data_IF_521047789990
#
_entry.id   IF_521047789990
#
_cell.length_a   1.000
_cell.length_b   1.000
_cell.length_c   1.000
_cell.angle_alpha   90.00
_cell.angle_beta   90.00
_cell.angle_gamma   90.00
#
_symmetry.space_group_name_H-M   'P 1'
#
loop_
_entity.id
_entity.type
_entity.pdbx_description
1 polymer ?
#
# COMPACT_ATOMS: atom_id res chain seq x y z
N UNK A 1 5.96 14.31 -53.01
CA UNK A 1 5.50 15.22 -51.96
C UNK A 1 5.80 13.62 -51.17
N UNK A 2 6.51 13.39 -50.00
CA UNK A 2 6.72 12.66 -49.19
C UNK A 2 6.47 13.17 -47.89
N UNK A 3 4.91 13.13 -47.16
CA UNK A 3 5.13 13.47 -46.12
C UNK A 3 5.76 12.79 -44.91
N UNK A 4 6.80 13.46 -44.21
CA UNK A 4 7.36 13.06 -42.72
C UNK A 4 6.48 13.13 -41.76
N UNK A 5 5.73 11.80 -41.49
CA UNK A 5 5.20 11.22 -40.48
C UNK A 5 5.86 12.07 -38.94
N UNK A 6 5.71 12.65 -38.67
CA UNK A 6 6.08 12.79 -36.72
C UNK A 6 5.79 11.95 -36.49
N UNK A 7 6.91 11.11 -35.86
CA UNK A 7 6.84 10.63 -34.61
C UNK A 7 5.95 11.12 -32.87
N UNK A 8 4.61 10.87 -32.69
CA UNK A 8 4.43 11.45 -31.27
C UNK A 8 5.70 11.59 -30.63
N UNK A 9 6.19 12.93 -30.11
CA UNK A 9 6.72 13.10 -29.07
C UNK A 9 6.01 12.56 -28.12
N UNK A 10 6.86 11.69 -27.51
CA UNK A 10 5.88 11.35 -26.27
C UNK A 10 6.13 12.06 -24.92
N UNK A 11 5.65 13.13 -25.30
CA UNK A 11 5.50 13.95 -24.15
C UNK A 11 5.29 13.48 -22.77
N UNK A 12 6.10 13.78 -21.83
CA UNK A 12 6.48 12.90 -20.34
C UNK A 12 4.67 13.80 -19.86
N UNK A 13 3.46 12.45 -19.83
CA UNK A 13 2.27 13.22 -19.37
C UNK A 13 2.33 14.07 -18.00
N UNK A 14 3.54 14.15 -17.02
CA UNK A 14 3.92 14.44 -15.83
C UNK A 14 4.75 15.85 -16.08
N UNK A 15 4.23 17.08 -15.81
CA UNK A 15 5.13 18.01 -15.60
C UNK A 15 6.23 17.91 -14.78
N UNK A 16 7.68 18.86 -15.13
CA UNK A 16 8.82 18.90 -14.05
C UNK A 16 8.66 19.04 -12.94
N UNK A 17 7.42 20.65 -12.95
CA UNK A 17 6.64 21.20 -11.75
C UNK A 17 5.91 20.00 -11.07
N UNK A 18 5.39 19.40 -11.35
CA UNK A 18 4.47 18.65 -10.76
C UNK A 18 5.27 17.11 -10.13
N UNK A 19 6.14 16.58 -11.20
CA UNK A 19 7.04 15.71 -10.15
C UNK A 19 7.46 16.33 -9.00
N UNK A 20 8.32 17.94 -9.15
CA UNK A 20 9.28 18.28 -8.11
C UNK A 20 7.79 18.82 -6.80
N UNK A 21 6.98 18.82 -6.83
CA UNK A 21 5.68 19.22 -5.51
C UNK A 21 5.56 17.72 -5.54
N UNK A 22 5.46 16.48 -5.87
CA UNK A 22 4.66 15.68 -5.51
C UNK A 22 6.42 14.67 -4.63
N UNK A 23 7.34 15.09 -5.05
CA UNK A 23 8.50 14.58 -3.83
C UNK A 23 8.55 15.60 -3.25
N UNK A 24 8.56 16.60 -2.80
CA UNK A 24 7.89 17.82 -1.79
C UNK A 24 7.31 17.01 -0.48
N UNK A 25 5.79 16.92 -1.74
CA UNK A 25 4.74 16.02 -0.54
C UNK A 25 5.21 14.54 0.15
N UNK A 26 6.67 14.29 -0.48
CA UNK A 26 7.12 12.41 -0.37
C UNK A 26 5.92 11.60 -1.00
N UNK A 27 5.61 11.81 -2.03
CA UNK A 27 4.93 11.33 -2.73
C UNK A 27 5.68 10.52 -4.13
N UNK A 28 6.86 10.49 -4.06
CA UNK A 28 7.62 9.95 -5.17
C UNK A 28 7.66 9.40 -5.73
N UNK A 29 7.36 8.21 -5.27
CA UNK A 29 6.56 6.76 -5.22
C UNK A 29 5.28 6.25 -5.96
N UNK A 30 4.56 7.21 -5.72
CA UNK A 30 3.23 7.28 -6.72
C UNK A 30 3.46 7.66 -8.39
N UNK A 31 4.71 8.46 -8.64
CA UNK A 31 5.24 9.27 -9.96
C UNK A 31 5.16 7.50 -10.78
N UNK A 32 5.59 6.67 -10.12
CA UNK A 32 5.76 5.41 -10.82
C UNK A 32 4.63 4.49 -11.86
N UNK A 33 3.13 5.12 -11.01
CA UNK A 33 2.29 4.42 -11.41
C UNK A 33 1.25 5.45 -11.67
N UNK A 34 1.08 6.77 -11.72
CA UNK A 34 0.83 7.72 -12.03
C UNK A 34 0.29 8.24 -13.90
N UNK A 35 1.19 7.83 -14.58
CA UNK A 35 0.99 7.94 -16.41
C UNK A 35 -0.56 6.40 -16.21
N UNK A 36 -0.46 5.34 -15.49
CA UNK A 36 -1.17 4.26 -15.53
C UNK A 36 -2.57 4.48 -14.83
N UNK A 37 -2.80 5.28 -13.76
CA UNK A 37 -3.52 5.82 -13.45
C UNK A 37 -4.46 7.24 -13.95
N UNK A 38 -3.61 8.02 -14.53
CA UNK A 38 -4.11 8.99 -15.53
C UNK A 38 -4.66 8.49 -16.62
N UNK A 39 -4.62 7.45 -17.53
CA UNK A 39 -4.87 6.90 -18.67
C UNK A 39 -6.15 5.89 -18.34
N UNK A 40 -6.05 5.31 -16.99
CA UNK A 40 -7.56 4.58 -16.31
C UNK A 40 -8.30 5.86 -15.88
N UNK A 41 -8.24 6.90 -15.65
CA UNK A 41 -9.09 8.02 -14.94
C UNK A 41 -9.51 8.48 -16.31
N UNK A 42 -9.04 8.33 -17.25
CA UNK A 42 -9.63 9.47 -18.73
C UNK A 42 -10.61 7.93 -19.52
N UNK A 43 -10.17 6.98 -18.85
CA UNK A 43 -11.20 5.63 -19.87
C UNK A 43 -12.42 5.43 -18.65
N UNK A 44 -12.44 5.50 -17.39
CA UNK A 44 -13.44 5.51 -16.67
C UNK A 44 -14.25 6.97 -16.52
N UNK A 45 -13.45 8.19 -17.31
CA UNK A 45 -14.10 9.52 -17.00
C UNK A 45 -14.34 10.23 -15.30
N UNK A 46 -13.49 9.40 -14.80
CA UNK A 46 -13.55 10.03 -13.88
C UNK A 46 -13.49 11.39 -12.96
N UNK A 47 -13.86 12.03 -12.00
CA UNK A 47 -13.80 12.85 -11.74
C UNK A 47 -12.80 13.54 -11.36
N UNK A 48 -12.66 14.13 -11.18
CA UNK A 48 -10.99 15.25 -10.60
C UNK A 48 -10.90 14.54 -9.01
N UNK A 49 -11.88 14.92 -8.26
CA UNK A 49 -11.58 14.25 -6.88
C UNK A 49 -11.99 12.73 -6.48
N UNK A 50 -13.17 12.04 -7.78
CA UNK A 50 -12.57 10.32 -7.55
C UNK A 50 -11.38 10.12 -7.90
N UNK A 51 -10.48 10.58 -8.87
CA UNK A 51 -9.45 10.09 -9.39
C UNK A 51 -8.07 10.50 -8.55
N UNK A 52 -8.18 11.61 -7.43
CA UNK A 52 -7.46 12.20 -6.29
C UNK A 52 -7.86 11.00 -5.09
N UNK A 53 -9.04 10.96 -4.58
CA UNK A 53 -9.30 9.90 -3.87
C UNK A 53 -8.30 8.56 -4.26
N UNK A 54 -8.64 7.84 -5.47
CA UNK A 54 -8.25 7.08 -6.28
C UNK A 54 -6.65 6.94 -5.92
N UNK A 55 -5.86 7.52 -6.28
CA UNK A 55 -4.61 7.49 -6.08
C UNK A 55 -3.86 7.99 -4.64
N UNK A 56 -4.44 8.84 -3.84
CA UNK A 56 -4.04 8.78 -2.73
C UNK A 56 -4.43 7.62 -1.31
N UNK A 57 -5.54 6.95 -1.46
CA UNK A 57 -5.90 5.80 -1.61
C UNK A 57 -5.00 4.63 -1.14
N UNK A 58 -4.42 4.15 -2.87
CA UNK A 58 -3.55 3.66 -3.11
C UNK A 58 -2.45 3.94 -2.31
N UNK A 59 -1.40 4.98 -2.20
CA UNK A 59 -0.67 5.66 -1.44
C UNK A 59 -0.69 5.52 -0.48
N UNK A 60 -1.95 5.51 0.63
CA UNK A 60 -2.03 5.35 2.22
C UNK A 60 -1.77 4.15 2.20
N UNK A 61 -2.38 2.86 1.45
CA UNK A 61 -2.03 1.21 1.83
C UNK A 61 -0.59 0.79 1.16
N UNK A 62 -0.34 1.66 0.47
CA UNK A 62 1.26 1.41 0.61
C UNK A 62 2.53 2.08 1.58
N UNK A 63 1.89 3.22 2.03
CA UNK A 63 2.71 3.50 3.58
C UNK A 63 2.52 2.31 4.39
N UNK A 64 1.52 2.27 4.65
CA UNK A 64 0.91 1.03 5.90
C UNK A 64 1.39 -0.16 5.67
N UNK A 65 1.22 -1.02 4.22
CA UNK A 65 1.97 -1.69 4.04
C UNK A 65 3.67 -1.79 4.39
N UNK A 66 3.77 -0.91 4.30
CA UNK A 66 5.81 -0.62 4.29
C UNK A 66 5.45 -0.38 5.64
N UNK A 67 5.25 0.29 6.33
CA UNK A 67 5.26 0.35 8.03
C UNK A 67 5.21 -0.93 8.98
N UNK A 68 3.92 -1.28 8.29
CA UNK A 68 3.83 -3.05 8.44
C UNK A 68 4.65 -4.42 8.72
N UNK A 69 5.52 -3.62 7.32
CA UNK A 69 6.97 -4.74 7.24
C UNK A 69 7.51 -4.12 7.83
N UNK A 70 8.23 -2.86 8.06
CA UNK A 70 9.34 -2.31 8.83
C UNK A 70 9.30 -2.86 10.38
N UNK A 71 7.85 -2.70 10.90
CA UNK A 71 7.58 -2.99 12.64
C UNK A 71 7.91 -4.53 12.48
N UNK A 72 7.09 -5.33 11.37
CA UNK A 72 7.49 -6.81 11.41
C UNK A 72 8.67 -7.33 11.31
N UNK A 73 9.94 -6.42 10.52
CA UNK A 73 11.40 -6.94 10.84
C UNK A 73 12.02 -6.03 11.99
N UNK A 74 11.37 -5.07 12.41
CA UNK A 74 12.19 -4.48 13.92
C UNK A 74 11.58 -5.41 14.61
N UNK A 75 10.66 -6.57 14.79
CA UNK A 75 10.24 -7.50 16.05
C UNK A 75 11.21 -8.61 15.50
N UNK A 76 11.66 -8.93 14.58
CA UNK A 76 12.06 -9.81 14.34
C UNK A 76 11.49 -11.40 13.69
N UNK A 77 9.68 -11.35 13.48
CA UNK A 77 9.12 -11.80 12.63
C UNK A 77 9.92 -12.11 11.53
N UNK A 78 9.85 -13.71 11.29
CA UNK A 78 10.17 -14.51 9.55
C UNK A 78 8.87 -14.49 9.12
N UNK A 79 9.52 -14.04 7.75
CA UNK A 79 7.85 -13.21 7.08
C UNK A 79 7.39 -15.27 6.49
N UNK A 80 8.11 -16.10 6.91
CA UNK A 80 7.78 -17.23 6.10
C UNK A 80 6.99 -18.16 7.81
N UNK A 81 6.81 -17.80 8.81
CA UNK A 81 6.18 -18.23 9.90
C UNK A 81 4.92 -17.70 9.51
N UNK A 82 4.26 -18.22 8.92
CA UNK A 82 2.73 -18.04 8.70
C UNK A 82 1.78 -19.08 9.53
N UNK A 83 0.32 -18.63 9.51
CA UNK A 83 -0.65 -19.26 10.31
C UNK A 83 -0.93 -20.28 9.34
N UNK A 84 -0.91 -20.09 8.09
CA UNK A 84 -1.32 -21.39 6.67
C UNK A 84 -0.03 -22.39 6.89
N UNK A 85 1.47 -22.02 7.43
CA UNK A 85 2.53 -23.46 7.65
C UNK A 85 2.51 -23.46 9.16
N UNK A 86 1.49 -23.45 9.35
CA UNK A 86 1.37 -24.11 11.24
C UNK A 86 1.06 -25.81 10.68
N UNK A 87 2.09 -26.69 11.96
CA UNK A 87 1.51 -28.14 11.57
C UNK A 87 0.92 -28.78 12.77
N UNK A 88 -0.65 -28.61 12.29
CA UNK A 88 -1.48 -29.36 13.15
C UNK A 88 -0.34 -30.42 13.66
N UNK A 89 -0.14 -31.06 13.04
CA UNK A 89 0.60 -32.79 13.59
C UNK A 89 1.68 -32.67 14.98
N UNK A 90 2.17 -31.14 14.70
CA UNK A 90 3.12 -31.45 15.72
C UNK A 90 2.84 -31.39 17.03
N UNK A 91 3.87 -32.05 17.77
CA UNK A 91 3.59 -32.34 19.15
C UNK A 91 3.79 -31.66 20.40
N UNK A 92 2.99 -30.59 20.13
CA UNK A 92 2.69 -29.18 20.78
C UNK A 92 1.62 -29.10 21.45
N UNK A 93 1.24 -28.94 23.12
CA UNK A 93 0.32 -28.95 23.36
C UNK A 93 -0.10 -27.35 23.83
N UNK A 94 -1.74 -26.40 22.59
CA UNK A 94 -1.80 -25.65 23.56
C UNK A 94 -3.43 -25.32 23.22
N UNK A 95 -3.56 -24.04 23.46
CA UNK A 95 -4.84 -23.84 23.87
C UNK A 95 -5.90 -23.35 22.60
N UNK A 96 -6.52 -24.21 22.06
CA UNK A 96 -7.60 -24.09 21.01
C UNK A 96 -8.27 -22.92 21.40
N UNK A 97 -8.59 -22.51 21.50
CA UNK A 97 -9.62 -21.42 22.13
C UNK A 97 -8.89 -19.66 21.99
N UNK A 98 -7.70 -19.79 22.97
CA UNK A 98 -6.94 -18.66 22.48
C UNK A 98 -5.99 -18.68 21.50
N UNK A 99 -5.60 -19.62 20.91
CA UNK A 99 -5.38 -19.69 19.84
C UNK A 99 -6.48 -18.95 18.63
N UNK A 100 -7.76 -19.41 18.38
CA UNK A 100 -9.22 -19.07 17.36
C UNK A 100 -8.78 -17.51 17.75
N UNK A 101 -8.93 -17.17 18.97
CA UNK A 101 -9.01 -15.71 19.02
C UNK A 101 -8.03 -14.56 19.06
N UNK A 102 -6.59 -15.62 19.13
CA UNK A 102 -5.92 -14.27 18.45
C UNK A 102 -5.86 -14.46 16.85
N UNK A 103 -5.65 -15.36 16.27
CA UNK A 103 -6.07 -15.83 14.47
C UNK A 103 -6.71 -15.02 14.14
N UNK A 104 -8.21 -15.00 15.15
CA UNK A 104 -9.23 -14.15 14.21
C UNK A 104 -9.11 -12.59 14.59
N UNK A 105 -7.95 -12.02 15.21
CA UNK A 105 -7.66 -10.70 15.60
C UNK A 105 -8.64 -9.70 16.45
N UNK A 106 -9.73 -10.95 16.53
CA UNK A 106 -10.84 -10.00 17.87
C UNK A 106 -10.78 -8.90 18.62
N UNK A 107 -9.49 -9.16 19.38
CA UNK A 107 -8.73 -8.56 20.19
C UNK A 107 -8.30 -7.10 19.95
N UNK A 108 -8.49 -6.86 18.45
CA UNK A 108 -8.09 -5.49 18.03
C UNK A 108 -9.56 -4.80 17.82
N UNK A 109 -10.29 -5.57 18.26
CA UNK A 109 -11.77 -4.30 17.95
C UNK A 109 -12.31 -3.81 19.74
N UNK A 110 -11.46 -5.03 20.59
CA UNK A 110 -11.79 -3.86 21.61
C UNK A 110 -10.79 -2.76 22.55
N UNK A 111 -11.25 -1.97 23.16
CA UNK A 111 -10.96 -0.77 23.27
C UNK A 111 -8.89 -0.78 23.86
N UNK A 112 -8.71 -2.26 24.19
CA UNK A 112 -6.97 -2.01 24.40
C UNK A 112 -6.39 -1.97 23.22
N UNK A 113 -7.20 -2.07 21.84
CA UNK A 113 -6.07 -2.28 20.75
C UNK A 113 -5.67 -0.46 20.58
N UNK A 114 -6.27 0.18 20.60
CA UNK A 114 -5.31 1.94 20.81
C UNK A 114 -4.39 2.17 21.31
N UNK A 115 -4.18 1.46 22.80
CA UNK A 115 -3.39 1.40 23.41
C UNK A 115 -1.81 1.09 22.88
N UNK A 116 -1.83 0.43 21.79
CA UNK A 116 -0.68 -0.82 21.02
C UNK A 116 -0.08 0.44 19.72
N UNK A 117 -0.98 1.42 19.43
CA UNK A 117 -0.98 2.09 18.35
C UNK A 117 -0.84 3.49 18.51
N UNK A 118 -0.41 4.04 19.73
CA UNK A 118 -0.31 5.46 20.10
C UNK A 118 1.39 5.35 20.23
N UNK A 119 2.20 5.05 19.03
CA UNK A 119 3.78 5.12 19.89
C UNK A 119 3.97 6.73 18.09
N UNK A 120 3.85 8.08 18.67
CA UNK A 120 4.98 9.02 18.20
C UNK A 120 6.16 8.61 17.40
N UNK A 121 6.38 8.85 16.49
CA UNK A 121 7.84 8.57 15.92
C UNK A 121 7.56 8.97 14.00
#
# INVERSE_FOLDING_TARGET
MIGMATKPVVTDPISTDLKRVMRQLKLGRMLDTLPERLTLAHQRHLSHAAFLELILADEATRRDNSSAARRAREAGLDATMRLDSWDDSAAVSYDRTLWTDLTSLRFLDGPTALCCWDRSG
#
